data_IF_960476705596
#
_entry.id   IF_960476705596
#
_cell.length_a   1.000
_cell.length_b   1.000
_cell.length_c   1.000
_cell.angle_alpha   90.00
_cell.angle_beta   90.00
_cell.angle_gamma   90.00
#
_symmetry.space_group_name_H-M   'P 1'
#
loop_
_entity.id
_entity.type
_entity.pdbx_description
1 polymer ?
#
# COMPACT_ATOMS: atom_id res chain seq x y z
N UNK A 1 -15.41 -2.16 28.36
CA UNK A 1 -15.56 -2.54 26.86
C UNK A 1 -13.89 -3.69 27.38
N UNK A 2 -13.41 -4.48 26.53
CA UNK A 2 -12.07 -4.85 26.40
C UNK A 2 -11.59 -4.38 25.84
N UNK A 3 -10.00 -3.78 26.00
CA UNK A 3 -8.72 -3.36 25.18
C UNK A 3 -9.20 -3.54 23.54
N UNK A 4 -9.30 -4.49 23.87
CA UNK A 4 -9.19 -5.74 22.54
C UNK A 4 -10.07 -4.80 21.86
N UNK A 5 -11.61 -4.85 22.00
CA UNK A 5 -12.57 -4.23 22.02
C UNK A 5 -12.34 -2.69 21.15
N UNK A 6 -12.02 -2.06 22.18
CA UNK A 6 -11.22 -0.70 21.73
C UNK A 6 -11.03 -0.42 20.60
N UNK A 7 -9.55 -1.13 20.33
CA UNK A 7 -8.46 -1.10 18.89
C UNK A 7 -9.74 -1.74 17.75
N UNK A 8 -10.06 -3.00 18.04
CA UNK A 8 -11.33 -2.98 17.28
C UNK A 8 -11.80 -1.98 16.58
N UNK A 9 -13.15 -1.75 17.60
CA UNK A 9 -13.93 -0.29 17.23
C UNK A 9 -12.68 0.89 16.50
N UNK A 10 -11.41 1.57 16.77
CA UNK A 10 -10.69 2.49 16.45
C UNK A 10 -10.11 2.14 15.26
N UNK A 11 -9.61 0.81 14.95
CA UNK A 11 -9.59 -0.07 13.71
C UNK A 11 -10.37 0.06 12.68
N UNK A 12 -11.52 -0.49 12.57
CA UNK A 12 -13.43 -0.30 11.71
C UNK A 12 -13.48 0.75 11.38
N UNK A 13 -13.88 1.96 12.74
CA UNK A 13 -13.82 3.30 12.38
C UNK A 13 -13.18 3.83 11.48
N UNK A 14 -11.96 4.22 11.91
CA UNK A 14 -10.52 4.96 11.02
C UNK A 14 -10.29 3.97 9.61
N UNK A 15 -10.79 2.96 9.61
CA UNK A 15 -10.80 2.06 8.27
C UNK A 15 -11.68 2.76 6.95
N UNK A 16 -13.30 2.85 7.73
CA UNK A 16 -13.94 3.27 7.46
C UNK A 16 -14.02 4.38 7.00
N UNK A 17 -13.57 5.72 7.64
CA UNK A 17 -13.07 7.13 7.11
C UNK A 17 -12.11 7.16 6.60
N UNK A 18 -11.20 6.38 6.39
CA UNK A 18 -10.11 6.24 5.27
C UNK A 18 -10.52 5.62 3.79
N UNK A 19 -11.63 5.08 4.29
CA UNK A 19 -12.35 4.85 2.36
C UNK A 19 -12.94 5.56 2.30
N UNK A 20 -14.24 6.54 2.95
CA UNK A 20 -14.32 7.47 2.41
C UNK A 20 -13.96 8.48 2.02
N UNK A 21 -12.45 8.74 2.83
CA UNK A 21 -11.86 9.83 2.64
C UNK A 21 -11.11 9.59 1.22
N UNK A 22 -10.31 8.30 0.70
CA UNK A 22 -9.70 7.88 -0.20
C UNK A 22 -10.85 8.37 -1.54
N UNK A 23 -11.96 7.90 -1.74
CA UNK A 23 -12.81 8.46 -2.93
C UNK A 23 -13.24 9.76 -2.95
N UNK A 24 -13.13 10.86 -1.42
CA UNK A 24 -13.43 12.26 -1.70
C UNK A 24 -12.30 12.66 -2.66
N UNK A 25 -11.20 12.14 -2.24
CA UNK A 25 -10.13 13.11 -2.12
C UNK A 25 -9.71 12.48 -3.85
N UNK A 26 -10.11 11.18 -4.30
CA UNK A 26 -9.79 10.80 -5.38
C UNK A 26 -10.73 11.70 -6.38
N UNK A 27 -11.56 12.01 -5.97
CA UNK A 27 -12.91 12.67 -6.97
C UNK A 27 -12.44 14.47 -7.43
N UNK A 28 -11.77 14.66 -5.77
CA UNK A 28 -10.93 16.15 -6.35
C UNK A 28 -10.26 16.39 -6.82
N UNK A 29 -10.17 17.69 -6.94
CA UNK A 29 -8.82 18.82 -8.02
C UNK A 29 -7.42 18.43 -7.46
N UNK A 30 -6.75 17.93 -7.87
CA UNK A 30 -5.64 17.06 -7.17
C UNK A 30 -4.53 18.74 -7.11
N UNK A 31 -4.22 18.43 -5.85
CA UNK A 31 -3.25 19.48 -5.39
C UNK A 31 -4.21 20.57 -4.68
N UNK A 32 -5.64 20.93 -5.07
CA UNK A 32 -6.29 21.82 -4.78
C UNK A 32 -6.51 21.96 -2.82
N UNK A 33 -6.54 23.13 -2.22
CA UNK A 33 -6.51 23.07 -1.11
C UNK A 33 -8.02 22.15 -0.23
N UNK A 34 -9.05 21.97 -0.93
CA UNK A 34 -9.63 20.36 -0.42
C UNK A 34 -8.93 18.99 -0.74
N UNK A 35 -8.48 18.72 -1.81
CA UNK A 35 -7.56 17.56 -1.79
C UNK A 35 -6.75 17.36 -0.89
N UNK A 36 -6.11 18.41 -0.26
CA UNK A 36 -4.80 18.38 0.27
C UNK A 36 -5.32 18.48 1.81
N UNK A 37 -6.46 19.16 1.76
CA UNK A 37 -6.92 18.74 3.27
C UNK A 37 -8.14 16.87 4.00
N UNK A 38 -8.29 16.90 3.01
CA UNK A 38 -9.28 15.81 2.48
C UNK A 38 -7.94 14.08 2.98
N UNK A 39 -7.11 14.65 2.22
CA UNK A 39 -5.85 13.59 1.86
C UNK A 39 -5.18 13.80 3.56
N UNK A 40 -4.77 14.82 4.31
CA UNK A 40 -4.15 14.98 5.61
C UNK A 40 -5.48 14.19 6.50
N UNK A 41 -6.61 14.10 6.53
CA UNK A 41 -7.76 13.48 7.18
C UNK A 41 -7.42 11.78 6.51
N UNK A 42 -7.11 11.36 5.27
CA UNK A 42 -7.06 10.73 5.34
C UNK A 42 -5.53 9.57 6.12
N UNK A 43 -5.00 10.35 5.74
CA UNK A 43 -3.08 9.88 6.26
C UNK A 43 -3.48 9.85 7.79
N UNK A 44 -3.90 10.56 8.68
CA UNK A 44 -4.31 10.43 10.14
C UNK A 44 -5.28 9.08 10.20
N UNK A 45 -6.34 9.15 9.78
CA UNK A 45 -6.96 7.57 9.57
C UNK A 45 -6.21 6.63 9.05
N UNK A 46 -5.46 6.19 8.40
CA UNK A 46 -4.43 5.17 8.12
C UNK A 46 -3.73 5.15 9.21
N UNK A 47 -2.86 5.74 9.56
CA UNK A 47 -1.94 6.15 10.97
C UNK A 47 -2.65 5.41 12.13
N UNK A 48 -4.05 5.53 12.18
CA UNK A 48 -4.89 5.00 13.44
C UNK A 48 -5.34 3.78 13.15
N UNK A 49 -5.45 3.48 11.66
CA UNK A 49 -5.65 1.95 11.62
C UNK A 49 -4.04 0.48 11.60
N UNK A 50 -3.21 1.11 11.32
CA UNK A 50 -1.72 0.60 11.50
C UNK A 50 -1.08 0.76 12.96
N UNK A 51 -2.08 1.73 13.49
CA UNK A 51 -1.25 1.84 15.42
C UNK A 51 -2.08 0.51 15.63
N UNK A 52 -3.54 0.84 15.48
CA UNK A 52 -4.40 -0.10 16.16
C UNK A 52 -4.31 -1.19 15.80
N UNK A 53 -4.13 -1.87 14.45
CA UNK A 53 -3.80 -3.24 13.52
C UNK A 53 -2.73 -3.94 14.42
N UNK A 54 -1.17 -2.83 15.14
CA UNK A 54 -0.07 -3.74 15.70
C UNK A 54 -0.99 -4.67 17.25
N UNK A 55 -1.62 -4.10 17.80
CA UNK A 55 -2.22 -4.79 19.18
C UNK A 55 -3.13 -6.12 19.05
N UNK A 56 -3.82 -5.55 17.36
CA UNK A 56 -4.98 -6.76 17.22
C UNK A 56 -3.96 -8.01 16.45
N UNK A 57 -2.93 -7.57 15.74
CA UNK A 57 -2.10 -9.10 15.18
C UNK A 57 -1.44 -9.36 16.53
N UNK A 58 -0.69 -8.78 17.29
CA UNK A 58 0.08 -9.13 18.72
C UNK A 58 -1.18 -9.90 19.61
N UNK A 59 -2.29 -9.95 19.44
CA UNK A 59 -3.74 -10.48 20.07
C UNK A 59 -3.78 -11.93 19.47
N UNK A 60 -3.77 -11.88 18.02
CA UNK A 60 -3.90 -12.93 17.31
C UNK A 60 -3.09 -13.75 16.84
N UNK A 61 -1.89 -13.35 17.33
CA UNK A 61 -0.78 -14.00 18.21
C UNK A 61 -0.73 -15.07 19.47
N UNK A 62 -0.80 -14.02 19.96
CA UNK A 62 -1.08 -14.59 21.78
C UNK A 62 -2.15 -15.87 22.50
N UNK A 63 -3.45 -15.69 20.66
CA UNK A 63 -4.37 -16.59 20.95
C UNK A 63 -4.06 -17.86 20.43
N UNK A 64 -2.88 -18.16 20.00
CA UNK A 64 -1.99 -19.46 19.28
C UNK A 64 -2.42 -19.30 18.12
N UNK A 65 -2.37 -18.41 17.30
CA UNK A 65 -3.11 -18.31 15.69
C UNK A 65 -1.92 -17.56 14.84
N UNK A 66 -0.69 -18.17 14.61
CA UNK A 66 0.89 -17.84 14.13
C UNK A 66 0.57 -17.22 12.80
N UNK A 67 -0.19 -18.28 12.39
CA UNK A 67 -0.28 -18.31 10.48
C UNK A 67 -1.05 -16.96 10.31
N UNK A 68 -1.78 -16.56 11.00
CA UNK A 68 -3.08 -15.74 10.38
C UNK A 68 -2.41 -14.50 11.63
N UNK A 69 -1.49 -14.76 11.97
CA UNK A 69 -0.86 -13.46 12.88
C UNK A 69 0.43 -12.84 11.90
N UNK A 70 0.98 -14.17 11.54
CA UNK A 70 2.01 -13.46 10.29
C UNK A 70 1.81 -13.30 9.40
N UNK A 71 0.17 -13.54 8.83
CA UNK A 71 -0.14 -13.02 7.65
C UNK A 71 -0.25 -11.06 7.78
N UNK A 72 -1.64 -11.07 9.04
CA UNK A 72 -1.72 -9.76 9.23
C UNK A 72 -0.67 -9.04 9.51
N UNK A 73 0.91 -9.29 9.98
CA UNK A 73 1.81 -8.48 10.34
C UNK A 73 2.42 -7.82 8.96
N UNK A 74 2.56 -8.97 7.91
CA UNK A 74 3.18 -8.73 6.59
C UNK A 74 1.80 -8.12 5.78
N UNK A 75 0.26 -7.88 6.07
CA UNK A 75 -0.14 -6.90 5.62
C UNK A 75 0.05 -5.31 6.17
N UNK A 76 0.38 -5.78 7.88
CA UNK A 76 0.38 -4.01 8.21
C UNK A 76 2.13 -3.58 7.70
N UNK A 77 3.39 -4.46 7.76
CA UNK A 77 4.05 -3.60 6.50
C UNK A 77 4.04 -2.98 5.23
N UNK A 78 3.40 -4.28 4.24
CA UNK A 78 2.99 -3.28 3.19
C UNK A 78 2.43 -1.96 3.36
N UNK A 79 0.71 -1.85 3.99
CA UNK A 79 0.33 -0.62 4.52
C UNK A 79 0.99 0.12 4.39
N UNK A 80 1.31 -0.08 5.76
CA UNK A 80 2.69 1.28 6.29
C UNK A 80 3.33 1.63 5.41
N UNK A 81 4.31 0.82 4.29
CA UNK A 81 4.94 1.24 3.48
C UNK A 81 4.54 2.45 2.44
N UNK A 82 3.26 1.49 1.97
CA UNK A 82 2.47 2.81 1.00
C UNK A 82 1.56 3.37 1.19
N UNK A 83 1.56 4.14 2.69
CA UNK A 83 1.22 5.03 3.44
C UNK A 83 2.33 6.01 3.88
N UNK A 84 3.65 5.66 4.26
CA UNK A 84 4.89 5.92 4.41
C UNK A 84 5.45 6.75 2.91
N UNK A 85 5.27 5.78 1.92
CA UNK A 85 5.50 6.09 0.12
C UNK A 85 4.79 7.28 -0.17
N UNK A 86 3.32 7.21 0.15
CA UNK A 86 2.33 8.31 -0.12
C UNK A 86 2.86 9.55 0.29
N UNK A 87 3.05 10.02 1.65
CA UNK A 87 3.42 11.01 2.11
C UNK A 87 4.78 11.83 2.14
N UNK A 88 5.81 10.72 2.31
CA UNK A 88 7.04 11.12 1.61
C UNK A 88 7.80 11.60 0.35
N UNK A 89 6.68 10.87 -0.31
CA UNK A 89 6.88 11.72 -1.74
C UNK A 89 6.66 12.88 -2.38
N UNK A 90 5.68 13.48 -1.36
CA UNK A 90 5.11 14.55 -1.14
C UNK A 90 6.10 15.69 -0.34
N UNK A 91 6.03 15.30 0.73
CA UNK A 91 7.07 16.09 1.40
C UNK A 91 8.53 16.20 1.17
N UNK A 92 8.99 15.10 0.55
CA UNK A 92 10.60 15.16 0.04
C UNK A 92 10.41 15.45 -1.21
N UNK A 93 9.52 15.93 -2.05
CA UNK A 93 9.49 15.88 -3.51
C UNK A 93 10.90 16.86 -4.19
N UNK A 94 11.25 17.47 -3.47
CA UNK A 94 12.59 18.93 -3.70
C UNK A 94 13.96 18.13 -3.13
N UNK A 95 13.96 16.63 -2.91
CA UNK A 95 15.25 16.29 -1.84
C UNK A 95 15.19 15.14 -2.25
N UNK A 96 14.92 14.45 -3.23
CA UNK A 96 15.12 12.48 -3.93
C UNK A 96 16.34 12.10 -3.14
N UNK A 97 17.37 12.40 -2.61
CA UNK A 97 18.49 11.66 -1.80
C UNK A 97 17.69 11.31 -0.23
N UNK A 98 16.84 12.76 0.51
CA UNK A 98 16.04 12.13 1.59
C UNK A 98 14.96 11.44 1.34
N UNK A 99 14.34 11.29 0.25
CA UNK A 99 13.26 9.95 0.39
C UNK A 99 13.72 8.76 0.07
N UNK A 100 14.73 8.71 -0.53
CA UNK A 100 15.60 7.10 -0.58
C UNK A 100 17.00 7.02 0.17
N UNK A 101 16.41 7.75 1.34
CA UNK A 101 17.15 7.15 2.60
C UNK A 101 16.94 5.96 3.25
N UNK A 102 17.38 5.92 4.55
CA UNK A 102 17.48 4.87 5.61
C UNK A 102 16.57 3.69 5.79
N UNK A 103 15.03 4.64 5.97
CA UNK A 103 13.58 4.26 5.98
C UNK A 103 12.90 3.44 4.87
N UNK A 104 13.39 4.46 3.39
CA UNK A 104 13.07 3.78 2.20
C UNK A 104 14.19 2.68 1.94
N UNK A 105 14.87 2.15 2.60
CA UNK A 105 15.91 1.12 1.97
C UNK A 105 15.41 -0.38 2.81
N UNK A 106 14.95 0.42 4.13
CA UNK A 106 14.68 -0.65 5.14
C UNK A 106 12.85 -0.80 4.85
N UNK A 107 12.67 -0.05 4.35
CA UNK A 107 11.32 -0.94 3.63
C UNK A 107 11.42 -1.59 2.86
N UNK A 108 12.01 -1.30 1.79
CA UNK A 108 12.29 -1.51 -0.34
C UNK A 108 12.81 -3.30 0.63
N UNK A 109 13.66 -3.47 1.61
CA UNK A 109 14.06 -5.02 2.00
C UNK A 109 13.30 -5.83 2.75
N UNK A 110 12.62 -4.91 3.62
CA UNK A 110 11.41 -5.67 4.61
C UNK A 110 10.41 -6.51 3.65
N UNK A 111 10.04 -5.45 3.16
CA UNK A 111 9.06 -6.28 2.16
C UNK A 111 9.37 -7.58 1.26
N UNK A 112 10.24 -7.50 0.68
CA UNK A 112 10.30 -8.91 0.06
C UNK A 112 11.16 -9.96 0.65
N UNK A 113 11.34 -9.97 2.07
CA UNK A 113 12.02 -10.83 3.33
C UNK A 113 10.93 -10.97 3.68
N UNK A 114 10.03 -9.95 3.85
CA UNK A 114 8.12 -10.60 4.84
C UNK A 114 7.48 -11.28 3.68
N UNK A 115 7.48 -10.52 2.60
CA UNK A 115 6.64 -11.86 1.71
C UNK A 115 7.48 -13.03 1.22
N UNK A 116 8.82 -13.00 1.30
CA UNK A 116 9.50 -14.69 0.94
C UNK A 116 8.71 -15.60 2.21
N UNK A 117 9.54 -15.06 3.76
CA UNK A 117 8.52 -15.41 4.72
C UNK A 117 6.96 -15.98 4.78
N UNK A 118 6.26 -15.15 4.33
CA UNK A 118 5.04 -15.40 4.39
C UNK A 118 4.26 -16.30 3.20
N UNK A 119 5.31 -16.30 2.11
CA UNK A 119 4.96 -17.60 0.98
C UNK A 119 6.04 -18.90 1.39
N UNK A 120 6.91 -19.18 1.80
CA UNK A 120 7.22 -20.68 2.93
C UNK A 120 6.36 -20.59 4.14
N UNK A 121 5.56 -19.99 5.12
CA UNK A 121 4.48 -20.30 5.70
C UNK A 121 3.75 -20.38 4.74
N UNK A 122 2.78 -20.13 3.44
CA UNK A 122 1.78 -20.60 2.69
C UNK A 122 2.20 -21.77 2.18
N UNK A 123 3.20 -21.99 1.58
CA UNK A 123 3.13 -23.04 1.19
C UNK A 123 3.29 -24.38 2.52
N UNK A 124 4.11 -24.39 3.78
CA UNK A 124 3.96 -25.10 4.38
C UNK A 124 2.89 -25.52 4.96
N UNK A 125 2.07 -24.22 5.37
CA UNK A 125 0.23 -24.75 6.06
C UNK A 125 -0.27 -24.78 4.53
N UNK A 126 -0.34 -25.39 3.00
CA UNK A 126 -0.64 -25.56 1.95
C UNK A 126 -2.01 -23.95 2.07
N UNK A 127 -1.77 -22.40 2.22
CA UNK A 127 -2.58 -22.17 2.43
C UNK A 127 -2.78 -20.97 1.43
N UNK A 128 -3.48 -20.95 -0.18
CA UNK A 128 -3.07 -20.50 -1.41
C UNK A 128 -3.18 -19.17 -1.04
N UNK A 129 -3.87 -18.22 -0.38
CA UNK A 129 -3.99 -17.11 -0.23
C UNK A 129 -2.67 -16.17 0.02
N UNK A 130 -2.35 -16.98 1.47
CA UNK A 130 -0.71 -16.64 1.79
C UNK A 130 0.36 -16.87 0.46
N UNK A 131 -0.12 -18.13 -0.25
CA UNK A 131 0.95 -17.78 -1.75
C UNK A 131 1.13 -16.90 -2.36
N UNK A 132 0.19 -16.38 -2.52
CA UNK A 132 -1.18 -15.67 -3.97
C UNK A 132 -0.38 -14.45 -3.73
N UNK A 133 -0.66 -13.89 -2.17
CA UNK A 133 -0.37 -12.62 -1.94
C UNK A 133 0.79 -12.30 -1.49
N UNK A 134 1.46 -13.07 -1.08
CA UNK A 134 3.29 -13.15 -0.27
C UNK A 134 4.19 -12.61 -2.01
N UNK A 135 3.43 -12.42 -2.97
CA UNK A 135 3.80 -11.80 -4.32
C UNK A 135 3.88 -10.13 -3.98
N UNK A 136 3.22 -9.63 -3.83
CA UNK A 136 2.79 -8.05 -3.06
C UNK A 136 3.45 -7.31 -2.92
N UNK A 137 4.10 -8.19 -1.78
CA UNK A 137 5.51 -7.64 -0.98
C UNK A 137 6.56 -7.56 -1.57
N UNK A 138 6.90 -9.04 -2.18
CA UNK A 138 7.65 -9.12 -3.11
C UNK A 138 8.49 -8.42 -4.18
N UNK A 139 7.12 -8.19 -5.15
CA UNK A 139 6.57 -7.06 -6.44
C UNK A 139 7.06 -5.63 -5.93
N UNK A 140 6.67 -5.09 -4.70
CA UNK A 140 6.45 -3.72 -4.48
C UNK A 140 7.48 -3.72 -3.96
N UNK A 141 8.95 -4.48 -2.85
CA UNK A 141 9.98 -4.17 -3.11
C UNK A 141 11.17 -4.09 -3.59
N UNK A 142 11.03 -4.61 -4.41
CA UNK A 142 11.98 -5.35 -6.13
C UNK A 142 11.81 -4.39 -6.72
N UNK A 143 10.69 -3.58 -6.90
CA UNK A 143 9.80 -2.03 -7.73
C UNK A 143 10.78 -1.14 -7.04
N UNK A 144 10.69 -0.93 -5.53
CA UNK A 144 10.96 -0.16 -4.66
C UNK A 144 12.58 -0.13 -4.84
N UNK A 145 13.65 -0.93 -4.69
CA UNK A 145 15.07 -1.12 -4.88
C UNK A 145 15.32 -1.09 -6.77
N UNK A 146 14.33 -0.79 -7.23
CA UNK A 146 14.72 -0.63 -9.06
C UNK A 146 14.51 0.77 -9.07
N UNK A 147 13.30 1.42 -8.24
CA UNK A 147 13.18 2.76 -8.91
C UNK A 147 14.45 4.19 -7.46
N UNK A 148 14.72 3.49 -6.85
CA UNK A 148 15.79 4.26 -6.00
C UNK A 148 16.48 4.60 -6.70
N UNK A 149 17.21 3.50 -8.00
CA UNK A 149 18.02 3.86 -9.06
C UNK A 149 17.47 5.53 -10.13
N UNK A 150 16.44 5.36 -10.13
CA UNK A 150 15.71 6.09 -11.36
C UNK A 150 15.17 7.69 -10.53
N UNK A 151 14.73 7.57 -9.20
CA UNK A 151 14.11 8.79 -8.82
C UNK A 151 15.10 10.08 -8.95
N UNK A 152 16.13 10.02 -8.54
CA UNK A 152 16.90 11.19 -8.82
C UNK A 152 16.86 11.89 -10.34
N UNK A 153 16.33 11.28 -11.36
CA UNK A 153 16.86 11.25 -12.54
C UNK A 153 15.54 11.73 -13.36
N UNK A 154 14.24 11.94 -13.00
CA UNK A 154 12.86 12.19 -13.21
C UNK A 154 12.44 13.12 -12.60
N UNK A 155 11.82 14.39 -13.38
CA UNK A 155 11.19 14.86 -12.76
C UNK A 155 10.46 15.23 -12.38
N UNK A 156 9.07 14.41 -12.25
CA UNK A 156 8.30 14.43 -11.89
C UNK A 156 8.02 12.76 -11.03
N UNK A 157 9.33 12.66 -10.22
CA UNK A 157 9.66 11.35 -9.33
C UNK A 157 8.48 11.14 -8.35
N UNK A 158 8.50 12.25 -7.79
CA UNK A 158 7.53 12.51 -6.62
C UNK A 158 5.68 12.21 -6.82
N UNK A 159 5.38 12.28 -7.95
CA UNK A 159 4.17 12.35 -8.34
C UNK A 159 3.47 10.84 -8.99
N UNK A 160 4.62 10.61 -9.38
CA UNK A 160 4.66 8.52 -9.56
C UNK A 160 4.36 8.25 -8.76
N UNK A 161 5.71 8.41 -7.39
CA UNK A 161 5.67 7.65 -6.14
C UNK A 161 4.56 7.62 -5.40
N UNK A 162 3.63 8.82 -5.15
CA UNK A 162 2.42 9.35 -4.54
C UNK A 162 1.35 8.81 -4.84
N UNK A 163 0.68 8.67 -6.37
CA UNK A 163 -0.20 7.99 -6.75
C UNK A 163 -0.19 6.97 -6.87
N UNK A 164 0.92 6.17 -7.12
CA UNK A 164 1.34 4.63 -7.32
C UNK A 164 1.10 4.10 -5.37
N UNK A 165 1.74 5.20 -4.78
CA UNK A 165 1.21 4.15 -3.21
C UNK A 165 -0.08 5.06 -2.98
N UNK A 166 -1.05 5.81 -3.27
CA UNK A 166 -2.15 5.85 -3.12
C UNK A 166 -3.01 5.21 -4.15
N UNK A 167 -2.90 4.17 -4.86
CA UNK A 167 -3.60 3.26 -5.32
C UNK A 167 -3.06 1.73 -4.70
N UNK A 168 -2.03 1.92 -4.26
CA UNK A 168 -1.72 0.62 -2.81
C UNK A 168 -2.04 0.99 -1.73
N UNK A 169 -2.38 2.41 -1.37
CA UNK A 169 -3.54 1.87 -0.21
C UNK A 169 -4.69 1.83 -0.66
N UNK A 170 -5.30 2.25 -1.80
CA UNK A 170 -6.41 2.32 -1.90
C UNK A 170 -6.97 0.35 -1.70
N UNK A 171 -5.97 -0.30 -2.64
CA UNK A 171 -6.15 -1.36 -2.67
C UNK A 171 -6.06 -2.72 -1.19
N UNK A 172 -5.21 -1.43 -0.55
CA UNK A 172 -4.90 -2.25 0.94
C UNK A 172 -6.69 -1.92 2.00
N UNK A 173 -7.03 -0.60 1.97
CA UNK A 173 -8.08 -0.53 2.21
C UNK A 173 -9.46 -1.39 1.47
N UNK A 174 -9.80 -1.48 0.38
CA UNK A 174 -10.56 -1.94 -0.20
C UNK A 174 -10.06 -3.67 0.21
N UNK A 175 -9.73 -4.51 0.08
CA UNK A 175 -8.63 -5.89 0.88
C UNK A 175 -9.96 -5.72 2.33
N UNK A 176 -9.52 -5.01 2.95
CA UNK A 176 -9.72 -5.16 4.09
C UNK A 176 -11.33 -4.91 4.65
N UNK A 177 -11.49 -4.14 3.49
CA UNK A 177 -13.56 -3.83 3.71
C UNK A 177 -14.36 -4.79 3.16
N UNK A 178 -13.48 -5.71 1.73
CA UNK A 178 -14.40 -6.39 1.00
C UNK A 178 -14.34 -8.25 2.13
N UNK A 179 -12.85 -8.13 2.71
CA UNK A 179 -12.52 -9.50 2.71
C UNK A 179 -13.05 -9.54 4.29
N UNK A 180 -13.25 -8.22 5.28
CA UNK A 180 -13.53 -8.62 6.34
C UNK A 180 -14.67 -8.07 6.83
N UNK A 181 -15.35 -6.57 6.54
CA UNK A 181 -15.95 -5.80 6.72
C UNK A 181 -17.16 -6.17 6.06
N UNK A 182 -17.38 -6.79 4.59
CA UNK A 182 -18.45 -7.26 4.11
C UNK A 182 -19.02 -8.18 4.29
N UNK A 183 -18.21 -8.88 5.05
CA UNK A 183 -19.23 -10.53 5.57
C UNK A 183 -19.76 -10.17 6.64
N UNK A 184 -20.07 -9.28 7.00
CA UNK A 184 -20.47 -9.31 8.27
C UNK A 184 -21.27 -8.68 8.23
N UNK A 185 -21.58 -7.49 6.96
CA UNK A 185 -23.02 -6.54 6.73
C UNK A 185 -23.47 -7.64 5.54
N UNK A 186 -23.30 -8.48 4.93
CA UNK A 186 -24.07 -9.43 3.91
C UNK A 186 -22.93 -11.12 3.67
N UNK A 187 -23.66 -11.34 4.99
CA UNK A 187 -23.36 -12.96 5.25
C UNK A 187 -23.98 -13.82 4.02
N UNK A 188 -25.07 -13.66 3.67
CA UNK A 188 -25.43 -13.83 2.40
C UNK A 188 -24.39 -14.66 1.12
N UNK A 189 -23.37 -13.40 0.87
CA UNK A 189 -22.59 -13.33 0.14
C UNK A 189 -21.35 -13.81 0.27
N UNK A 190 -21.02 -14.72 1.00
CA UNK A 190 -20.09 -15.33 2.01
C UNK A 190 -20.13 -16.81 0.63
N UNK A 191 -18.77 -17.01 0.21
CA UNK A 191 -18.58 -18.40 -0.71
C UNK A 191 -16.93 -18.46 -1.11
N UNK A 192 -16.22 -19.64 -1.28
CA UNK A 192 -14.69 -19.44 -1.55
C UNK A 192 -14.86 -18.84 -2.64
N UNK A 193 -15.13 -18.27 -3.60
CA UNK A 193 -15.14 -17.29 -4.74
C UNK A 193 -14.97 -15.97 -4.27
N UNK A 194 -16.32 -16.11 -3.81
CA UNK A 194 -16.36 -14.11 -3.30
C UNK A 194 -15.30 -13.64 -1.86
N UNK A 195 -14.37 -15.26 -1.71
CA UNK A 195 -13.06 -14.76 -0.50
C UNK A 195 -12.30 -14.48 -1.15
N UNK A 196 -11.97 -15.12 -2.15
CA UNK A 196 -10.55 -14.93 -3.02
C UNK A 196 -10.66 -13.81 -3.89
N UNK A 197 -11.76 -13.16 -4.50
CA UNK A 197 -12.49 -12.28 -5.27
C UNK A 197 -11.85 -10.81 -4.61
N UNK A 198 -12.38 -11.13 -3.06
CA UNK A 198 -12.14 -10.08 -2.08
C UNK A 198 -10.79 -9.43 -1.59
N UNK A 199 -9.74 -10.48 -1.60
CA UNK A 199 -8.51 -10.30 -1.19
C UNK A 199 -7.96 -10.08 -2.50
N UNK A 200 -7.92 -10.69 -3.74
CA UNK A 200 -6.90 -10.45 -5.47
C UNK A 200 -7.97 -9.46 -5.88
N UNK A 201 -9.04 -8.85 -6.22
CA UNK A 201 -9.67 -8.38 -7.25
C UNK A 201 -9.44 -6.77 -7.21
N UNK A 202 -9.29 -6.21 -5.79
CA UNK A 202 -8.83 -4.96 -5.61
C UNK A 202 -7.12 -4.63 -5.82
N UNK A 203 -6.36 -5.70 -5.97
CA UNK A 203 -4.60 -5.98 -5.98
C UNK A 203 -5.23 -5.72 -7.37
N UNK A 204 -5.32 -6.60 -8.11
CA UNK A 204 -5.40 -6.53 -9.72
C UNK A 204 -6.25 -5.60 -10.64
N UNK A 205 -7.34 -4.80 -9.74
CA UNK A 205 -7.78 -3.47 -9.97
C UNK A 205 -6.67 -2.39 -10.11
N UNK A 206 -5.88 -2.49 -8.91
CA UNK A 206 -4.70 -1.43 -8.75
C UNK A 206 -3.70 -1.39 -9.39
N UNK A 207 -3.52 -2.89 -9.93
CA UNK A 207 -2.25 -2.63 -10.66
C UNK A 207 -2.45 -2.35 -12.43
N UNK A 208 -4.05 -2.59 -12.71
CA UNK A 208 -4.70 -1.99 -13.76
C UNK A 208 -4.58 -0.15 -13.74
N UNK A 209 -4.73 0.14 -12.79
CA UNK A 209 -5.08 1.20 -12.20
C UNK A 209 -3.60 2.32 -12.88
N UNK A 210 -2.52 1.40 -11.70
CA UNK A 210 -1.52 2.55 -12.00
C UNK A 210 -0.75 2.11 -13.33
N UNK A 211 -1.14 0.92 -13.96
CA UNK A 211 -0.48 0.95 -15.22
C UNK A 211 -1.21 1.96 -16.36
N UNK A 212 -2.90 2.25 -16.45
CA UNK A 212 -3.11 3.43 -16.70
C UNK A 212 -2.87 4.87 -16.32
N UNK A 213 -2.49 4.73 -14.91
CA UNK A 213 -1.86 6.32 -14.41
C UNK A 213 -0.05 6.50 -14.57
N UNK A 214 0.31 5.46 -14.79
CA UNK A 214 1.75 5.90 -15.46
C UNK A 214 1.41 6.20 -16.64
N UNK A 215 0.82 5.39 -18.12
CA UNK A 215 0.49 5.99 -18.94
C UNK A 215 0.16 7.38 -19.19
N UNK A 216 -0.55 8.03 -18.48
CA UNK A 216 -1.04 9.39 -18.33
C UNK A 216 -0.42 10.38 -17.68
N UNK A 217 0.27 10.03 -16.76
CA UNK A 217 1.45 10.74 -15.61
C UNK A 217 2.57 10.74 -16.06
N UNK A 218 3.13 9.52 -16.72
CA UNK A 218 4.95 9.64 -16.75
C UNK A 218 5.61 10.30 -18.15
N UNK A 219 6.34 11.60 -17.77
CA UNK A 219 7.17 12.06 -18.90
C UNK A 219 7.85 11.05 -19.81
N UNK A 220 7.84 11.31 -21.13
CA UNK A 220 8.50 10.30 -22.04
C UNK A 220 10.18 10.98 -21.42
N UNK A 221 10.44 9.49 -21.71
CA UNK A 221 12.26 9.79 -21.64
C UNK A 221 12.80 11.14 -22.38
N UNK A 222 13.65 11.85 -21.67
CA UNK A 222 14.07 12.99 -21.90
C UNK A 222 15.65 12.39 -22.64
N UNK A 223 15.71 11.86 -23.97
CA UNK A 223 16.66 11.51 -24.53
C UNK A 223 18.12 12.61 -24.23
N UNK A 224 19.01 11.96 -24.17
CA UNK A 224 20.13 12.88 -23.76
C UNK A 224 20.20 14.26 -24.97
N UNK A 225 20.14 15.07 -24.88
CA UNK A 225 20.51 16.15 -26.14
C UNK A 225 21.91 15.45 -26.62
N UNK A 226 22.33 14.94 -27.69
CA UNK A 226 23.38 14.74 -28.02
C UNK A 226 24.41 15.86 -28.41
N UNK A 227 25.52 15.71 -28.02
CA UNK A 227 26.49 16.88 -28.00
C UNK A 227 26.28 17.50 -29.29
N UNK A 228 26.67 18.45 -30.07
CA UNK A 228 26.61 19.16 -30.90
C UNK A 228 27.78 18.78 -31.51
N UNK A 229 28.21 18.13 -32.58
CA UNK A 229 29.22 17.51 -33.68
C UNK A 229 30.27 18.65 -33.89
N UNK A 230 31.43 18.66 -33.27
CA UNK A 230 32.18 19.89 -33.75
C UNK A 230 32.57 19.53 -35.14
N UNK A 231 32.21 21.17 -35.74
CA UNK A 231 32.49 21.05 -36.84
C UNK A 231 33.47 21.07 -37.69
N UNK A 232 34.31 20.40 -38.51
CA UNK A 232 35.60 20.00 -39.00
C UNK A 232 35.55 21.17 -40.26
#
# INVERSE_FOLDING_TARGET
MSAYSIFVLLHVSAGALALVTFWLAASLRKGSPRHRLVGRTYLLAMVVVLASGVPLTLQRLLDGRPVGAAFLGYLLLLAGTTVWLSWRSIRDRQHPARYTGRAYRMLALANPLAGLAVLAVGLAYRQPLLVGFSLVGILLGADMLRRRRLIGQQPSWWLEEHYGAMVGNAAATHVAFLSIGLPRLLPGLQGPVAFYLAWFAPVLLAVLARIWLNRRYRPSPVLPRTAPVPRA
#
